data_IF_768865379827
#
_entry.id   IF_768865379827
#
_cell.length_a   1.000
_cell.length_b   1.000
_cell.length_c   1.000
_cell.angle_alpha   90.00
_cell.angle_beta   90.00
_cell.angle_gamma   90.00
#
_symmetry.space_group_name_H-M   'P 1'
#
loop_
_entity.id
_entity.type
_entity.pdbx_description
1 polymer ?
#
# COMPACT_ATOMS: atom_id res chain seq x y z
N UNK A 1 -3.91 -10.68 -19.03
CA UNK A 1 -4.87 -11.34 -18.84
C UNK A 1 -5.81 -10.93 -17.73
N UNK A 2 -6.72 -10.87 -17.63
CA UNK A 2 -7.67 -10.02 -17.26
C UNK A 2 -8.78 -11.05 -16.00
N UNK A 3 -8.85 -12.27 -16.67
CA UNK A 3 -9.89 -13.56 -15.60
C UNK A 3 -9.04 -14.72 -15.56
N UNK A 4 -9.57 -15.49 -14.12
CA UNK A 4 -9.14 -16.29 -13.89
C UNK A 4 -9.06 -17.47 -14.81
N UNK A 5 -9.86 -17.73 -15.91
CA UNK A 5 -10.09 -19.01 -16.76
C UNK A 5 -8.34 -18.52 -17.78
N UNK A 6 -8.67 -17.09 -18.14
CA UNK A 6 -7.41 -17.17 -18.66
C UNK A 6 -6.24 -17.27 -18.10
N UNK A 7 -5.79 -16.87 -16.94
CA UNK A 7 -4.46 -16.95 -16.21
C UNK A 7 -4.11 -18.44 -15.87
N UNK A 8 -5.67 -18.83 -15.39
CA UNK A 8 -5.16 -21.25 -15.24
C UNK A 8 -4.80 -21.20 -16.69
N UNK A 9 -5.49 -21.00 -17.78
CA UNK A 9 -5.00 -21.62 -19.34
C UNK A 9 -3.45 -21.68 -19.40
N UNK A 10 -3.11 -20.11 -19.17
CA UNK A 10 -1.70 -19.56 -19.50
C UNK A 10 -0.56 -20.44 -18.42
N UNK A 11 -0.49 -20.35 -17.05
CA UNK A 11 -0.22 -21.13 -16.40
C UNK A 11 0.19 -22.57 -16.61
N UNK A 12 -0.82 -23.09 -17.05
CA UNK A 12 -0.88 -24.71 -17.41
C UNK A 12 -0.05 -24.96 -18.73
N UNK A 13 -0.50 -23.66 -19.54
CA UNK A 13 0.64 -23.98 -20.81
C UNK A 13 2.12 -24.19 -20.38
N UNK A 14 2.71 -23.21 -19.50
CA UNK A 14 4.10 -22.91 -18.93
C UNK A 14 4.50 -24.14 -18.53
N UNK A 15 3.33 -25.15 -17.39
CA UNK A 15 3.77 -26.01 -16.66
C UNK A 15 3.43 -27.42 -16.91
N UNK A 16 3.92 -27.54 -18.65
CA UNK A 16 3.31 -29.00 -19.17
C UNK A 16 4.92 -29.81 -18.33
N UNK A 17 5.65 -29.50 -17.96
CA UNK A 17 7.02 -30.51 -17.28
C UNK A 17 6.69 -30.80 -15.94
N UNK A 18 6.69 -32.10 -15.45
CA UNK A 18 6.29 -33.03 -14.02
C UNK A 18 7.73 -32.35 -13.57
N UNK A 19 7.50 -31.57 -11.89
CA UNK A 19 8.79 -31.06 -11.00
C UNK A 19 7.53 -30.31 -10.30
N UNK A 20 8.63 -29.33 -9.46
CA UNK A 20 8.41 -28.49 -8.53
C UNK A 20 8.17 -26.82 -9.22
N UNK A 21 7.08 -26.46 -9.08
CA UNK A 21 7.25 -25.12 -9.81
C UNK A 21 6.60 -23.77 -8.48
N UNK A 22 7.87 -22.27 -8.94
CA UNK A 22 7.51 -21.31 -7.98
C UNK A 22 6.86 -20.43 -8.59
N UNK A 23 5.17 -20.08 -8.95
CA UNK A 23 4.67 -18.89 -8.98
C UNK A 23 4.39 -18.03 -8.22
N UNK A 24 4.74 -16.95 -9.31
CA UNK A 24 5.00 -15.59 -8.40
C UNK A 24 3.77 -14.74 -9.37
N UNK A 25 3.23 -14.24 -9.06
CA UNK A 25 1.63 -13.85 -9.23
C UNK A 25 1.73 -12.02 -9.20
N UNK A 26 2.21 -10.75 -9.73
CA UNK A 26 2.21 -9.65 -8.98
C UNK A 26 0.81 -8.90 -9.58
N UNK A 27 0.89 -8.28 -8.47
CA UNK A 27 -0.53 -6.92 -9.00
C UNK A 27 -2.41 -7.63 -9.12
N UNK A 28 -1.95 -8.80 -8.49
CA UNK A 28 -3.32 -10.52 -8.73
C UNK A 28 -4.49 -9.81 -8.67
N UNK A 29 -4.61 -8.49 -7.99
CA UNK A 29 -6.32 -7.79 -7.86
C UNK A 29 -6.48 -7.52 -9.16
N UNK A 30 -5.81 -7.29 -10.06
CA UNK A 30 -6.38 -7.02 -12.00
C UNK A 30 -6.47 -8.19 -12.51
N UNK A 31 -6.68 -9.25 -12.07
CA UNK A 31 -7.43 -10.71 -12.56
C UNK A 31 -8.80 -11.07 -11.53
N UNK A 32 -9.94 -10.94 -12.73
CA UNK A 32 -11.41 -11.45 -11.86
C UNK A 32 -11.25 -12.59 -11.09
N UNK A 33 -11.53 -12.67 -10.31
CA UNK A 33 -11.97 -13.87 -9.55
C UNK A 33 -10.69 -14.83 -9.56
N UNK A 34 -9.30 -14.56 -9.54
CA UNK A 34 -7.99 -14.67 -9.33
C UNK A 34 -7.70 -15.76 -8.42
N UNK A 35 -8.67 -15.28 -7.00
CA UNK A 35 -9.03 -16.78 -6.35
C UNK A 35 -9.17 -18.15 -6.64
N UNK A 36 -9.66 -18.06 -7.64
CA UNK A 36 -10.26 -19.36 -8.10
C UNK A 36 -9.20 -19.95 -8.61
N UNK A 37 -8.42 -19.57 -9.75
CA UNK A 37 -7.26 -19.43 -10.41
C UNK A 37 -6.27 -20.45 -9.67
N UNK A 38 -5.49 -19.44 -8.59
CA UNK A 38 -4.98 -19.91 -7.14
C UNK A 38 -5.17 -21.10 -6.59
N UNK A 39 -6.81 -21.37 -6.17
CA UNK A 39 -7.06 -22.67 -5.52
C UNK A 39 -7.00 -23.44 -6.99
N UNK A 40 -7.14 -23.56 -7.87
CA UNK A 40 -7.27 -25.08 -9.03
C UNK A 40 -5.61 -24.93 -8.98
N UNK A 41 -4.47 -23.83 -8.87
CA UNK A 41 -3.11 -24.30 -9.21
C UNK A 41 -2.79 -25.57 -7.62
N UNK A 42 -3.22 -24.65 -6.48
CA UNK A 42 -2.79 -25.68 -5.09
C UNK A 42 -3.01 -27.01 -5.36
N UNK A 43 -4.24 -27.24 -6.21
CA UNK A 43 -4.50 -28.47 -6.68
C UNK A 43 -3.77 -29.50 -7.45
N UNK A 44 -3.65 -28.76 -8.06
CA UNK A 44 -3.52 -29.20 -10.11
C UNK A 44 -1.88 -28.92 -10.47
N UNK A 45 -0.89 -28.61 -9.56
CA UNK A 45 0.51 -28.64 -9.82
C UNK A 45 1.00 -28.72 -8.41
N UNK A 46 2.24 -29.27 -8.57
CA UNK A 46 2.92 -28.62 -7.13
C UNK A 46 3.88 -27.68 -7.38
N UNK A 47 3.29 -26.77 -6.76
CA UNK A 47 3.96 -25.38 -6.88
C UNK A 47 3.98 -24.77 -5.02
N UNK A 48 4.70 -23.86 -5.03
CA UNK A 48 4.83 -22.83 -4.21
C UNK A 48 4.10 -21.25 -5.02
N UNK A 49 3.55 -21.12 -4.44
CA UNK A 49 2.69 -19.54 -4.87
C UNK A 49 2.59 -17.96 -4.66
N UNK A 50 3.33 -17.66 -5.11
CA UNK A 50 3.43 -16.10 -4.63
C UNK A 50 2.49 -15.15 -5.08
N UNK A 51 2.08 -14.05 -4.27
CA UNK A 51 0.79 -13.19 -4.65
C UNK A 51 1.07 -12.25 -3.77
N UNK A 52 1.02 -10.97 -4.55
CA UNK A 52 1.55 -9.34 -4.63
C UNK A 52 -0.06 -8.62 -4.80
N UNK A 53 -0.31 -7.44 -3.80
CA UNK A 53 -1.03 -6.44 -4.39
C UNK A 53 -0.95 -5.48 -3.06
N UNK A 54 -1.30 -4.30 -4.35
CA UNK A 54 -1.17 -3.00 -3.16
C UNK A 54 -2.34 -2.87 -2.02
N UNK A 55 -3.23 -3.55 -2.46
CA UNK A 55 -4.44 -3.60 -1.95
C UNK A 55 -5.00 -4.44 -0.79
N UNK A 56 -5.18 -3.81 0.43
CA UNK A 56 -5.43 -4.40 1.68
C UNK A 56 -6.79 -5.46 1.48
N UNK A 57 -7.70 -4.78 0.76
CA UNK A 57 -8.47 -6.07 -0.39
C UNK A 57 -8.28 -7.59 -0.41
N UNK A 58 -6.96 -7.59 -0.95
CA UNK A 58 -6.31 -8.96 -0.72
C UNK A 58 -6.45 -9.30 -0.14
N UNK A 59 -6.70 -8.79 1.34
CA UNK A 59 -6.91 -9.40 2.76
C UNK A 59 -7.81 -9.55 3.16
N UNK A 60 -9.01 -9.39 2.35
CA UNK A 60 -10.45 -8.90 3.28
C UNK A 60 -11.04 -10.44 3.13
N UNK A 61 -11.89 -10.21 3.39
CA UNK A 61 -12.82 -11.59 3.91
C UNK A 61 -13.36 -12.73 3.43
N UNK A 62 -13.83 -12.06 1.78
CA UNK A 62 -13.56 -12.88 0.96
C UNK A 62 -12.42 -13.91 0.23
N UNK A 63 -11.29 -13.81 0.73
CA UNK A 63 -10.20 -14.63 0.55
C UNK A 63 -10.18 -15.10 1.68
N UNK A 64 -10.40 -15.24 2.92
CA UNK A 64 -10.43 -15.89 3.68
C UNK A 64 -11.23 -17.24 3.29
N UNK A 65 -12.08 -17.19 2.52
CA UNK A 65 -13.59 -18.20 2.59
C UNK A 65 -12.86 -19.03 1.36
N UNK A 66 -11.76 -18.65 -0.07
CA UNK A 66 -11.48 -19.74 -0.44
C UNK A 66 -9.94 -20.17 -0.43
N UNK A 67 -9.07 -19.56 0.42
CA UNK A 67 -7.88 -19.81 0.62
C UNK A 67 -7.54 -19.91 2.68
N UNK A 68 -8.52 -20.23 3.05
CA UNK A 68 -8.77 -20.45 4.42
C UNK A 68 -7.88 -21.32 4.74
N UNK A 69 -7.34 -20.80 5.48
CA UNK A 69 -5.86 -21.41 6.28
C UNK A 69 -4.41 -22.58 5.02
N UNK A 70 -4.45 -21.92 4.16
CA UNK A 70 -3.65 -22.33 3.34
C UNK A 70 -2.94 -21.39 2.52
N UNK A 71 -2.47 -19.86 3.42
CA UNK A 71 -1.36 -19.11 2.94
C UNK A 71 -1.28 -18.43 4.19
N UNK A 72 0.05 -17.61 3.87
CA UNK A 72 0.68 -17.13 4.67
C UNK A 72 0.81 -15.61 4.51
N UNK A 73 0.39 -14.96 5.00
CA UNK A 73 0.58 -12.92 4.73
C UNK A 73 1.89 -12.75 5.56
N UNK A 74 2.08 -11.71 4.38
CA UNK A 74 3.55 -11.40 4.69
C UNK A 74 2.99 -9.76 4.69
N UNK A 75 3.17 -8.65 5.64
CA UNK A 75 3.24 -7.42 4.96
C UNK A 75 4.70 -6.78 5.00
N UNK A 76 4.15 -6.10 4.11
CA UNK A 76 5.68 -5.02 3.74
C UNK A 76 5.57 -4.00 3.76
N UNK A 77 6.45 -3.24 5.07
CA UNK A 77 6.23 -1.31 5.62
C UNK A 77 7.05 -1.65 4.51
N UNK A 78 7.44 -0.18 4.76
CA UNK A 78 8.69 1.13 4.34
C UNK A 78 9.81 0.67 5.61
N UNK A 79 10.78 1.09 5.24
CA UNK A 79 11.90 1.05 6.24
C UNK A 79 11.54 1.76 7.52
N UNK A 80 11.75 0.89 8.00
CA UNK A 80 11.60 1.91 10.01
C UNK A 80 12.97 2.39 10.10
N UNK A 81 13.22 2.98 11.09
CA UNK A 81 14.30 4.41 11.63
C UNK A 81 15.98 3.40 11.63
N UNK A 82 15.23 1.90 12.21
CA UNK A 82 16.17 0.70 12.97
C UNK A 82 16.80 0.58 11.39
N UNK A 83 15.81 -0.19 9.92
CA UNK A 83 16.49 -0.58 8.85
C UNK A 83 16.68 0.45 8.30
N UNK A 84 16.38 1.81 8.20
CA UNK A 84 17.50 3.00 7.15
C UNK A 84 18.76 3.01 8.08
N UNK A 85 18.68 2.97 9.30
CA UNK A 85 20.41 2.80 9.93
C UNK A 85 20.92 2.01 9.61
N UNK A 86 20.61 0.99 9.45
CA UNK A 86 21.35 -0.30 8.94
C UNK A 86 21.48 -0.34 7.08
N UNK A 87 20.70 0.25 6.49
CA UNK A 87 20.53 0.35 4.85
C UNK A 87 21.94 1.82 4.80
N UNK A 88 21.90 2.38 5.35
CA UNK A 88 23.19 3.41 5.15
C UNK A 88 24.49 3.31 5.92
N UNK A 89 24.59 1.72 6.48
CA UNK A 89 25.48 1.34 7.30
C UNK A 89 26.24 2.34 8.64
N UNK A 90 24.86 2.37 9.22
CA UNK A 90 24.88 3.42 10.37
C UNK A 90 25.23 2.84 11.40
N UNK A 91 26.32 2.42 12.58
CA UNK A 91 26.26 1.60 13.58
C UNK A 91 24.86 1.90 14.53
N UNK A 92 24.02 1.11 15.40
CA UNK A 92 23.20 0.87 15.72
C UNK A 92 23.34 2.08 16.91
N UNK A 93 24.33 1.64 17.83
CA UNK A 93 24.96 1.99 18.76
C UNK A 93 26.21 3.73 18.36
N UNK A 94 25.66 4.83 18.61
CA UNK A 94 25.55 5.90 18.20
C UNK A 94 25.61 6.81 18.76
N UNK A 95 25.90 8.20 19.22
CA UNK A 95 25.62 9.21 20.28
C UNK A 95 24.14 9.55 19.71
N UNK A 96 23.34 10.04 21.25
CA UNK A 96 21.82 10.99 20.75
C UNK A 96 22.23 12.01 20.21
N UNK A 97 22.99 12.92 19.90
CA UNK A 97 23.24 14.07 18.98
C UNK A 97 23.52 13.29 17.51
N UNK A 98 24.15 12.55 16.83
CA UNK A 98 24.07 11.36 15.77
C UNK A 98 22.75 11.05 15.51
N UNK A 99 21.89 10.00 16.13
CA UNK A 99 20.85 9.67 16.11
C UNK A 99 19.71 10.21 15.69
N UNK A 100 19.86 11.62 16.44
CA UNK A 100 18.78 12.69 16.22
C UNK A 100 19.33 13.51 14.65
N UNK A 101 20.60 13.55 14.59
CA UNK A 101 20.81 14.13 13.32
C UNK A 101 20.07 12.70 12.29
N UNK A 102 20.40 11.64 12.76
CA UNK A 102 19.71 10.79 11.54
C UNK A 102 18.52 10.40 11.68
N UNK A 103 17.38 10.70 13.06
CA UNK A 103 16.34 10.80 12.50
C UNK A 103 15.85 11.90 11.61
N UNK A 104 16.23 13.18 11.84
CA UNK A 104 15.35 14.37 11.44
C UNK A 104 15.82 14.44 9.80
N UNK A 105 16.97 13.18 9.28
CA UNK A 105 17.13 13.41 7.62
C UNK A 105 16.07 12.14 7.18
N UNK A 106 16.00 10.72 8.19
CA UNK A 106 15.19 9.51 7.85
C UNK A 106 13.65 10.43 7.76
N UNK A 107 12.83 10.96 8.57
CA UNK A 107 11.91 12.21 8.76
C UNK A 107 11.78 13.17 7.65
N UNK A 108 12.63 13.37 6.91
CA UNK A 108 12.93 13.91 5.53
C UNK A 108 12.69 13.45 4.43
N UNK A 109 13.07 12.27 4.10
CA UNK A 109 13.58 11.25 3.36
C UNK A 109 12.43 10.30 3.25
N UNK A 110 12.08 9.42 4.69
CA UNK A 110 10.97 8.26 4.35
C UNK A 110 11.70 7.36 4.65
N UNK A 111 10.82 6.02 4.29
CA UNK A 111 10.91 4.77 4.29
C UNK A 111 11.07 4.24 3.52
N UNK A 112 11.26 4.49 1.69
CA UNK A 112 10.80 3.98 0.45
C UNK A 112 12.29 3.80 0.55
N UNK A 113 12.49 2.22 0.41
CA UNK A 113 14.03 1.75 0.25
C UNK A 113 14.45 2.45 -1.55
N UNK A 114 13.54 2.62 -2.13
CA UNK A 114 13.80 3.22 -3.32
C UNK A 114 15.04 4.56 -3.43
N UNK A 115 14.27 5.62 -2.58
CA UNK A 115 15.30 6.70 -2.27
C UNK A 115 16.27 6.53 -1.95
N UNK A 116 16.93 5.53 -1.54
CA UNK A 116 18.06 5.53 -0.75
C UNK A 116 18.65 4.34 -1.31
N UNK A 117 18.67 4.14 -2.06
CA UNK A 117 19.52 3.00 -3.40
C UNK A 117 20.26 4.03 -4.67
N UNK A 118 19.80 5.69 -4.69
CA UNK A 118 20.65 6.08 -4.93
C UNK A 118 20.91 7.36 -4.64
N UNK A 119 21.97 8.35 -4.75
CA UNK A 119 22.44 9.37 -4.53
C UNK A 119 21.36 10.91 -4.76
N UNK A 120 20.28 10.48 -4.71
CA UNK A 120 19.56 11.78 -4.79
C UNK A 120 19.81 13.04 -3.97
N UNK A 121 19.61 14.39 -4.50
CA UNK A 121 19.23 14.88 -3.60
C UNK A 121 17.54 15.64 -3.11
N UNK A 122 17.68 16.26 -2.08
CA UNK A 122 16.28 16.51 -1.53
C UNK A 122 15.03 16.80 -2.11
N UNK A 123 15.42 17.72 -2.94
CA UNK A 123 14.33 17.92 -4.44
C UNK A 123 13.90 17.04 -5.27
N UNK A 124 15.04 16.19 -5.03
CA UNK A 124 14.86 14.60 -6.57
C UNK A 124 13.91 13.83 -5.40
N UNK A 125 14.11 13.75 -3.72
CA UNK A 125 13.62 12.75 -3.14
C UNK A 125 11.67 13.22 -2.72
N UNK A 126 12.38 14.68 -2.76
CA UNK A 126 10.49 15.12 -2.72
C UNK A 126 9.83 14.70 -3.57
N UNK A 127 10.30 15.37 -5.05
CA UNK A 127 9.65 14.73 -6.24
C UNK A 127 8.87 13.34 -6.03
N UNK A 128 10.21 12.58 -5.73
CA UNK A 128 9.56 10.97 -5.64
C UNK A 128 8.43 10.64 -4.55
N UNK A 129 9.04 11.41 -3.84
CA UNK A 129 7.61 10.81 -2.46
C UNK A 129 6.65 11.51 -3.25
N UNK A 130 6.06 12.64 -3.95
CA UNK A 130 5.15 13.61 -4.00
C UNK A 130 4.45 12.45 -5.55
N UNK A 131 5.36 12.17 -5.98
CA UNK A 131 5.04 10.85 -7.28
C UNK A 131 4.29 9.42 -6.98
N UNK A 132 4.49 9.08 -5.84
CA UNK A 132 4.29 8.10 -5.68
C UNK A 132 2.66 8.44 -4.47
N UNK A 133 3.09 9.93 -3.54
CA UNK A 133 1.58 10.10 -3.16
C UNK A 133 0.21 10.81 -3.76
N UNK A 134 0.55 11.01 -5.01
CA UNK A 134 -0.43 11.31 -6.47
C UNK A 134 -0.72 10.30 -6.68
N UNK A 135 0.49 9.17 -7.25
CA UNK A 135 -0.24 7.97 -7.88
C UNK A 135 -1.10 6.81 -6.54
N UNK A 136 -0.53 6.88 -5.41
CA UNK A 136 -1.10 6.11 -4.71
C UNK A 136 -2.68 6.43 -4.12
N UNK A 137 -1.56 7.71 -2.90
CA UNK A 137 -2.94 8.45 -2.21
C UNK A 137 -4.24 8.87 -3.54
N UNK A 138 -4.00 9.67 -3.99
CA UNK A 138 -4.89 10.65 -5.05
C UNK A 138 -5.65 9.35 -5.73
N UNK A 139 -4.70 9.20 -6.83
CA UNK A 139 -5.22 8.24 -8.53
C UNK A 139 -5.98 7.10 -7.76
N UNK A 140 -5.12 6.15 -7.13
CA UNK A 140 -5.68 5.05 -7.07
C UNK A 140 -6.89 4.90 -6.02
N UNK A 141 -6.75 5.68 -5.04
CA UNK A 141 -8.34 5.98 -4.16
C UNK A 141 -9.49 6.71 -4.81
N UNK A 142 -9.20 7.15 -5.81
CA UNK A 142 -10.42 8.61 -6.38
C UNK A 142 -10.98 7.29 -7.17
N UNK A 143 -9.96 6.26 -8.26
CA UNK A 143 -10.35 5.49 -9.16
C UNK A 143 -11.00 4.34 -8.39
N UNK A 144 -10.45 3.98 -7.15
CA UNK A 144 -11.08 2.36 -6.68
C UNK A 144 -12.63 2.51 -5.96
N UNK A 145 -12.52 4.06 -5.28
CA UNK A 145 -13.82 4.27 -4.26
C UNK A 145 -14.96 4.92 -5.31
N UNK A 146 -14.32 5.35 -7.08
CA UNK A 146 -15.28 6.60 -7.66
C UNK A 146 -15.33 8.28 -6.94
N UNK A 147 -14.36 8.22 -6.15
CA UNK A 147 -14.65 9.46 -5.05
C UNK A 147 -14.57 10.87 -6.58
N UNK A 148 -15.93 11.67 -6.46
CA UNK A 148 -16.30 12.35 -7.34
C UNK A 148 -15.26 13.97 -6.70
N UNK A 149 -15.24 14.11 -5.62
CA UNK A 149 -14.73 15.48 -5.52
C UNK A 149 -13.43 15.13 -4.74
N UNK A 150 -12.55 15.47 -5.89
CA UNK A 150 -10.73 14.70 -5.79
C UNK A 150 -10.32 16.08 -4.71
N UNK A 151 -10.87 17.54 -5.31
CA UNK A 151 -10.37 18.55 -4.17
C UNK A 151 -10.80 18.35 -2.72
N UNK A 152 -12.04 18.04 -2.15
CA UNK A 152 -12.13 17.40 -0.54
C UNK A 152 -11.52 16.58 -0.08
N UNK A 153 -11.18 15.32 -0.85
CA UNK A 153 -9.93 14.40 -0.52
C UNK A 153 -9.50 14.77 -0.16
N UNK A 154 -8.01 15.73 -0.93
CA UNK A 154 -7.02 16.23 -0.88
C UNK A 154 -7.17 17.20 0.46
N UNK A 155 -7.96 18.10 0.57
CA UNK A 155 -8.03 18.65 1.89
C UNK A 155 -8.14 17.86 3.39
N UNK A 156 -8.92 16.69 3.25
CA UNK A 156 -8.81 15.73 4.06
C UNK A 156 -7.83 15.27 4.42
N UNK A 157 -7.17 15.17 3.40
CA UNK A 157 -5.89 14.39 3.53
C UNK A 157 -4.45 15.41 4.03
N UNK A 158 -4.78 16.43 3.86
CA UNK A 158 -3.98 17.70 3.87
C UNK A 158 -4.59 18.01 5.80
N UNK A 159 -5.47 17.75 5.89
CA UNK A 159 -5.95 17.95 7.48
C UNK A 159 -5.43 17.12 8.60
N UNK A 160 -5.53 15.66 8.26
CA UNK A 160 -5.12 14.09 8.51
C UNK A 160 -3.65 14.71 8.89
N UNK A 161 -2.72 14.61 7.59
CA UNK A 161 -1.49 15.02 8.21
C UNK A 161 -0.77 16.22 8.98
N UNK A 162 -1.67 17.50 8.97
CA UNK A 162 -1.18 18.55 9.63
C UNK A 162 -1.55 18.36 11.20
N UNK A 163 -2.34 17.10 11.76
CA UNK A 163 -2.64 16.64 12.81
C UNK A 163 -2.26 15.01 12.99
N UNK A 164 -1.28 14.65 12.13
CA UNK A 164 -0.38 13.89 13.20
C UNK A 164 -0.24 13.60 14.26
N UNK A 165 -0.49 12.76 14.92
CA UNK A 165 0.12 12.53 16.89
C UNK A 165 -1.42 12.73 17.48
N UNK A 166 -2.35 13.33 16.75
CA UNK A 166 -3.22 13.94 17.56
C UNK A 166 -5.00 13.40 17.25
N UNK A 167 -5.77 13.58 18.68
CA UNK A 167 -6.43 13.05 18.25
C UNK A 167 -7.43 13.02 16.79
N UNK A 168 -7.87 12.15 16.54
CA UNK A 168 -9.12 12.62 14.97
C UNK A 168 -10.16 11.78 15.05
N UNK A 169 -11.17 12.42 14.67
CA UNK A 169 -12.12 11.90 14.37
C UNK A 169 -12.96 12.75 13.18
N UNK A 170 -14.06 12.31 12.64
CA UNK A 170 -14.76 12.75 11.73
C UNK A 170 -15.35 14.22 11.79
N UNK A 171 -15.90 14.26 13.57
CA UNK A 171 -16.30 15.69 13.47
C UNK A 171 -15.22 16.59 13.81
N UNK A 172 -14.02 16.57 14.25
CA UNK A 172 -12.89 17.49 14.21
C UNK A 172 -12.71 17.85 12.57
N UNK A 173 -12.84 17.03 11.79
CA UNK A 173 -12.98 17.03 10.13
C UNK A 173 -13.78 18.07 9.92
N UNK A 174 -15.39 17.80 10.05
CA UNK A 174 -16.39 18.51 9.99
C UNK A 174 -16.03 20.22 10.57
N UNK A 175 -15.79 20.39 11.53
CA UNK A 175 -15.95 21.48 12.35
C UNK A 175 -14.69 22.31 11.71
N UNK A 176 -13.55 21.69 11.49
CA UNK A 176 -12.74 22.37 10.75
C UNK A 176 -13.11 22.89 9.34
N UNK A 177 -14.06 22.13 8.62
CA UNK A 177 -14.37 22.32 6.98
C UNK A 177 -15.34 23.64 7.10
N UNK A 178 -16.35 23.04 8.30
CA UNK A 178 -17.60 24.71 8.57
C UNK A 178 -16.53 26.05 9.23
N UNK A 179 -15.50 25.89 10.00
CA UNK A 179 -15.16 27.28 10.44
C UNK A 179 -14.37 27.70 8.52
N UNK A 180 -14.32 27.05 7.92
CA UNK A 180 -13.98 27.41 6.35
C UNK A 180 -14.90 27.79 5.43
N UNK A 181 -16.25 28.09 6.25
CA UNK A 181 -17.30 28.08 5.42
C UNK A 181 -17.49 26.58 4.37
N UNK A 182 -17.40 25.89 4.58
CA UNK A 182 -17.20 24.68 3.93
C UNK A 182 -18.74 23.59 4.35
N UNK A 183 -19.65 23.36 3.90
CA UNK A 183 -20.40 21.95 4.13
C UNK A 183 -20.06 20.64 4.13
N UNK A 184 -19.52 19.95 4.90
CA UNK A 184 -19.08 18.40 4.83
C UNK A 184 -20.51 17.69 5.42
N UNK A 185 -21.00 17.13 4.52
CA UNK A 185 -21.32 15.82 5.31
C UNK A 185 -20.55 14.69 5.76
N UNK A 186 -20.92 14.37 7.56
CA UNK A 186 -19.87 13.39 8.69
C UNK A 186 -19.68 11.93 7.10
N UNK A 187 -20.45 11.52 6.42
CA UNK A 187 -20.47 10.21 6.23
C UNK A 187 -19.63 10.10 5.32
N UNK A 188 -19.70 11.53 4.46
CA UNK A 188 -18.51 11.81 3.26
C UNK A 188 -17.22 11.59 3.94
N UNK A 189 -17.17 12.41 4.90
CA UNK A 189 -16.32 12.44 5.43
C UNK A 189 -15.42 10.64 6.00
N UNK A 190 -16.77 9.89 6.89
CA UNK A 190 -16.58 8.46 6.88
C UNK A 190 -15.68 8.00 5.79
N UNK A 191 -16.73 7.92 4.76
CA UNK A 191 -16.27 7.00 3.40
C UNK A 191 -14.87 7.68 2.90
N UNK A 192 -14.27 9.02 2.79
CA UNK A 192 -13.36 9.20 2.90
C UNK A 192 -11.72 8.65 3.50
N UNK A 193 -11.96 8.53 4.70
CA UNK A 193 -11.42 7.70 5.54
C UNK A 193 -11.48 6.59 5.40
N UNK A 194 -12.10 5.74 5.10
CA UNK A 194 -12.43 4.46 4.54
C UNK A 194 -11.80 4.29 3.41
N UNK A 195 -12.01 4.88 2.44
CA UNK A 195 -11.06 4.49 1.24
C UNK A 195 -9.56 4.94 1.30
N UNK A 196 -9.06 5.63 2.23
CA UNK A 196 -7.62 6.49 2.60
C UNK A 196 -7.03 4.76 3.34
N UNK A 197 -7.74 4.61 4.48
CA UNK A 197 -7.60 3.42 4.96
C UNK A 197 -7.25 2.31 4.06
N UNK A 198 -7.91 1.93 3.21
CA UNK A 198 -8.09 0.85 2.26
C UNK A 198 -6.82 0.89 0.56
N UNK A 199 -6.31 2.26 0.86
CA UNK A 199 -5.39 2.34 -0.28
C UNK A 199 -4.26 1.99 -0.25
#
# INVERSE_FOLDING_TARGET
VKEAKALYTYIREVTKVSGKYYILLDEIQEVTDWEKAVNAFLVDLDADIYVTGSNSRLLSSEFSTYLAGRYVAFHIMTLSFREYLLFHNVPLAISASDRKAEFLKYLRMGGFPAIHTANYDYNAIYKIVYDIYSSVILRDTVQRHGIRNVEMLERIVKFVFDNIGNKLNAKNIADYFKSQQRKVDINTIYNYLDALNNA
#
